data_IF_528031338871
#
_entry.id   IF_528031338871
#
_cell.length_a   1.000
_cell.length_b   1.000
_cell.length_c   1.000
_cell.angle_alpha   90.00
_cell.angle_beta   90.00
_cell.angle_gamma   90.00
#
_symmetry.space_group_name_H-M   'P 1'
#
loop_
_entity.id
_entity.type
_entity.pdbx_description
1 polymer ?
#
# COMPACT_ATOMS: atom_id res chain seq x y z
N UNK A 1 14.46 48.84 46.67
CA UNK A 1 15.84 48.43 46.41
C UNK A 1 16.19 47.80 45.55
N UNK A 2 16.57 48.06 44.31
CA UNK A 2 16.85 47.93 42.70
C UNK A 2 17.75 49.04 41.56
N UNK A 3 18.74 49.74 42.68
CA UNK A 3 19.42 50.43 41.85
C UNK A 3 20.60 49.13 41.39
N UNK A 4 20.22 48.59 39.95
CA UNK A 4 21.11 47.57 39.45
C UNK A 4 21.13 48.15 38.39
N UNK A 5 22.90 48.31 37.45
CA UNK A 5 23.43 48.68 36.36
C UNK A 5 22.72 48.57 35.27
N UNK A 6 22.42 49.50 34.88
CA UNK A 6 22.29 49.53 33.07
C UNK A 6 22.63 48.77 32.21
N UNK A 7 23.79 48.70 32.37
CA UNK A 7 24.22 47.35 31.39
C UNK A 7 23.89 46.06 31.76
N UNK A 8 23.57 45.82 32.59
CA UNK A 8 23.61 44.56 33.75
C UNK A 8 21.71 44.64 32.79
N UNK A 9 21.11 45.57 32.69
CA UNK A 9 19.95 45.70 31.95
C UNK A 9 19.80 45.37 30.13
N UNK A 10 20.82 45.94 29.82
CA UNK A 10 20.90 45.94 28.48
C UNK A 10 22.00 44.32 27.84
N UNK A 11 22.72 43.92 28.85
CA UNK A 11 23.01 42.72 28.56
C UNK A 11 21.66 41.30 28.25
N UNK A 12 20.77 41.59 29.74
CA UNK A 12 19.76 40.69 29.49
C UNK A 12 19.19 40.97 28.62
N UNK A 13 18.39 42.13 28.19
CA UNK A 13 17.62 42.26 26.74
C UNK A 13 18.30 41.89 25.36
N UNK A 14 19.87 41.97 25.28
CA UNK A 14 20.73 41.40 24.73
C UNK A 14 21.01 40.12 24.34
N UNK A 15 20.78 39.03 25.73
CA UNK A 15 20.52 37.89 25.85
C UNK A 15 19.34 37.20 25.40
N UNK A 16 18.10 37.77 25.55
CA UNK A 16 16.65 37.28 25.38
C UNK A 16 16.58 37.51 23.70
N UNK A 17 16.98 38.65 23.34
CA UNK A 17 17.02 39.19 21.69
C UNK A 17 17.54 37.85 20.91
N UNK A 18 18.83 37.56 21.45
CA UNK A 18 19.70 36.80 20.97
C UNK A 18 19.15 35.16 20.35
N UNK A 19 18.74 34.97 21.81
CA UNK A 19 17.85 34.12 21.82
C UNK A 19 16.72 33.52 21.33
N UNK A 20 15.61 34.94 20.76
CA UNK A 20 14.64 35.00 20.27
C UNK A 20 14.93 35.13 18.37
N UNK A 21 16.11 35.30 18.33
CA UNK A 21 16.71 35.35 16.56
C UNK A 21 17.11 33.77 16.54
N UNK A 22 17.89 33.24 17.79
CA UNK A 22 18.12 31.79 17.00
C UNK A 22 16.81 30.65 17.03
N UNK A 23 15.84 30.98 18.11
CA UNK A 23 14.24 30.01 18.35
C UNK A 23 13.68 30.52 17.22
N UNK A 24 13.94 31.94 16.15
CA UNK A 24 13.32 32.26 15.09
C UNK A 24 14.02 31.31 13.95
N UNK A 25 15.45 31.33 13.64
CA UNK A 25 16.27 30.63 12.76
C UNK A 25 15.90 28.97 12.97
N UNK A 26 15.64 28.55 13.93
CA UNK A 26 15.17 26.83 14.32
C UNK A 26 14.35 26.56 13.95
N UNK A 27 13.46 27.19 14.27
CA UNK A 27 12.08 27.66 13.66
C UNK A 27 11.72 27.35 12.20
N UNK A 28 12.45 27.98 11.46
CA UNK A 28 12.30 27.85 9.98
C UNK A 28 12.78 26.63 9.26
N UNK A 29 13.80 26.34 9.74
CA UNK A 29 14.42 25.20 9.59
C UNK A 29 14.07 23.55 10.01
N UNK A 30 13.19 23.99 10.94
CA UNK A 30 12.88 22.39 11.46
C UNK A 30 11.27 22.42 11.70
N UNK A 31 11.04 22.03 10.04
CA UNK A 31 9.52 21.65 10.50
C UNK A 31 9.11 20.38 10.57
N UNK A 32 9.42 19.96 12.19
CA UNK A 32 9.22 18.68 13.15
C UNK A 32 7.00 19.65 13.04
N UNK A 33 6.35 18.67 12.53
CA UNK A 33 4.79 18.83 13.03
C UNK A 33 4.40 17.90 14.28
N UNK A 34 4.49 18.30 15.20
CA UNK A 34 4.26 17.78 16.43
C UNK A 34 2.74 17.60 16.04
N UNK A 35 2.20 16.34 15.60
CA UNK A 35 0.47 16.09 15.59
C UNK A 35 0.11 16.06 17.16
N UNK A 36 -0.92 17.16 17.79
CA UNK A 36 -1.06 17.22 18.57
C UNK A 36 -2.77 17.03 18.73
N UNK A 37 -2.84 16.10 17.77
CA UNK A 37 -4.44 15.72 17.63
C UNK A 37 -4.58 14.31 18.10
N UNK A 38 -5.30 14.10 19.10
CA UNK A 38 -5.84 12.46 19.55
C UNK A 38 -6.69 11.63 18.51
N UNK A 39 -6.61 11.99 17.36
CA UNK A 39 -7.56 11.09 16.72
C UNK A 39 -6.18 9.93 15.53
N UNK A 40 -6.32 9.10 16.53
CA UNK A 40 -5.46 7.59 16.24
C UNK A 40 -6.77 6.78 15.16
N UNK A 41 -8.17 7.58 14.85
CA UNK A 41 -9.10 6.70 13.75
C UNK A 41 -8.51 6.92 12.40
N UNK A 42 -7.50 7.71 11.95
CA UNK A 42 -7.27 8.06 10.20
C UNK A 42 -6.03 7.72 10.23
N UNK A 43 -4.90 7.27 10.94
CA UNK A 43 -3.96 7.02 10.99
C UNK A 43 -3.47 5.98 9.76
N UNK A 44 -2.19 5.90 8.90
CA UNK A 44 -2.24 4.45 8.42
C UNK A 44 -1.32 3.63 9.29
N UNK A 45 -1.44 2.67 9.06
CA UNK A 45 -0.75 1.37 10.04
C UNK A 45 0.95 1.41 9.67
N UNK A 46 1.23 0.86 10.22
CA UNK A 46 2.91 1.12 10.30
C UNK A 46 3.18 0.42 8.81
N UNK A 47 2.92 -0.88 8.82
CA UNK A 47 3.09 -1.42 6.56
C UNK A 47 2.39 -0.28 5.90
N UNK A 48 1.51 0.21 6.03
CA UNK A 48 1.81 1.05 4.93
C UNK A 48 2.86 2.26 4.74
N UNK A 49 3.05 2.77 6.32
CA UNK A 49 3.95 4.04 6.35
C UNK A 49 5.19 3.13 5.92
N UNK A 50 5.71 2.03 5.94
CA UNK A 50 7.02 1.52 5.49
C UNK A 50 7.03 1.70 4.25
N UNK A 51 6.11 1.14 3.69
CA UNK A 51 5.87 1.36 2.10
C UNK A 51 5.96 2.38 1.46
N UNK A 52 5.23 3.32 1.86
CA UNK A 52 5.06 4.80 1.34
C UNK A 52 6.75 4.92 1.39
N UNK A 53 7.43 5.25 2.14
CA UNK A 53 8.80 5.48 2.61
C UNK A 53 9.42 4.91 1.17
N UNK A 54 9.42 4.08 0.99
CA UNK A 54 10.42 3.59 0.05
C UNK A 54 10.28 4.41 -1.60
N UNK A 55 8.98 5.02 -1.55
CA UNK A 55 8.59 5.09 -2.89
C UNK A 55 9.92 6.01 -3.28
N UNK A 56 10.68 6.29 -4.56
CA UNK A 56 11.73 7.41 -4.78
C UNK A 56 11.21 8.05 -5.69
N UNK A 57 10.42 7.95 -6.72
CA UNK A 57 10.26 8.59 -7.88
C UNK A 57 9.13 9.08 -7.47
N UNK A 58 7.68 10.20 -8.14
CA UNK A 58 6.60 10.93 -8.22
C UNK A 58 5.46 9.89 -8.38
N UNK A 59 4.39 9.64 -7.02
CA UNK A 59 3.31 8.74 -7.20
C UNK A 59 2.36 10.05 -7.45
N UNK A 60 1.70 9.53 -8.56
CA UNK A 60 0.37 10.63 -8.65
C UNK A 60 -0.89 10.23 -8.71
N UNK A 61 -2.05 10.28 -7.68
CA UNK A 61 -3.03 10.03 -7.53
C UNK A 61 -4.19 10.41 -7.92
N UNK A 62 -4.86 10.19 -9.18
CA UNK A 62 -5.96 10.84 -9.11
C UNK A 62 -7.46 10.03 -8.82
N UNK A 63 -8.03 11.20 -8.49
CA UNK A 63 -9.48 10.80 -7.33
C UNK A 63 -10.75 11.63 -8.12
N UNK A 64 -11.10 10.78 -8.79
CA UNK A 64 -12.70 10.95 -9.55
C UNK A 64 -13.91 10.76 -8.90
N UNK A 65 -14.71 11.68 -8.18
CA UNK A 65 -15.21 11.76 -7.12
C UNK A 65 -16.60 12.44 -7.66
N UNK A 66 -18.00 12.09 -7.66
CA UNK A 66 -18.98 13.33 -7.54
C UNK A 66 -18.98 13.92 -6.51
N UNK A 67 -19.35 15.23 -6.49
CA UNK A 67 -19.44 15.77 -5.11
C UNK A 67 -20.73 15.80 -4.00
N UNK A 68 -21.95 15.65 -5.02
CA UNK A 68 -23.52 14.96 -4.55
C UNK A 68 -23.62 13.59 -4.32
N UNK A 69 -23.00 12.71 -3.73
CA UNK A 69 -23.16 11.48 -3.63
C UNK A 69 -23.96 11.19 -2.66
N UNK A 70 -24.92 9.96 -2.81
CA UNK A 70 -26.35 9.87 -1.60
C UNK A 70 -25.89 9.04 -0.59
N UNK A 71 -26.59 9.15 0.56
CA UNK A 71 -26.48 8.02 1.44
C UNK A 71 -25.24 8.08 2.50
N UNK A 72 -24.57 7.15 2.84
CA UNK A 72 -23.87 6.00 3.48
C UNK A 72 -22.40 6.96 2.68
N UNK A 73 -22.26 7.35 1.56
CA UNK A 73 -21.34 7.35 0.22
C UNK A 73 -20.90 8.68 0.56
N UNK A 74 -21.73 9.93 1.11
CA UNK A 74 -21.36 10.99 0.86
C UNK A 74 -19.57 11.31 1.82
N UNK A 75 -19.38 10.41 3.08
CA UNK A 75 -18.29 10.50 3.52
C UNK A 75 -17.10 9.78 3.25
N UNK A 76 -17.35 8.97 2.26
CA UNK A 76 -16.50 8.04 1.42
C UNK A 76 -15.13 9.12 1.04
N UNK A 77 -15.46 10.87 0.44
CA UNK A 77 -14.99 11.41 -0.08
C UNK A 77 -13.90 12.00 1.08
N UNK A 78 -14.71 12.05 1.79
CA UNK A 78 -14.20 13.03 2.94
C UNK A 78 -12.73 11.71 3.81
N UNK A 79 -13.46 11.02 4.24
CA UNK A 79 -12.19 9.87 4.14
C UNK A 79 -11.55 9.53 3.92
N UNK A 80 -11.52 9.37 2.16
CA UNK A 80 -10.92 9.09 1.43
C UNK A 80 -9.44 10.18 1.26
N UNK A 81 -10.18 11.34 1.31
CA UNK A 81 -9.27 12.45 1.73
C UNK A 81 -8.08 12.72 2.67
N UNK A 82 -8.84 12.45 4.02
CA UNK A 82 -7.93 12.57 4.97
C UNK A 82 -6.63 11.50 5.03
N UNK A 83 -6.83 10.33 4.51
CA UNK A 83 -6.48 9.37 4.13
C UNK A 83 -5.03 9.26 3.47
N UNK A 84 -5.72 9.74 1.95
CA UNK A 84 -4.28 10.19 0.98
C UNK A 84 -3.48 11.55 1.94
N UNK A 85 -4.06 12.52 2.47
CA UNK A 85 -3.06 13.13 3.69
C UNK A 85 -2.32 13.13 4.21
N UNK A 86 -2.39 11.48 4.66
CA UNK A 86 -1.14 10.90 5.43
C UNK A 86 -0.67 10.34 4.66
N UNK A 87 -0.66 9.57 3.59
CA UNK A 87 0.02 9.14 3.11
C UNK A 87 0.98 10.36 2.86
N UNK A 88 0.63 11.03 1.88
CA UNK A 88 1.16 12.32 1.80
C UNK A 88 2.37 12.54 2.35
N UNK A 89 1.94 12.64 3.73
CA UNK A 89 2.70 13.53 4.91
C UNK A 89 4.10 12.25 4.89
N UNK A 90 3.87 10.95 4.80
CA UNK A 90 4.81 10.05 5.24
C UNK A 90 5.24 9.98 4.02
N UNK A 91 5.24 10.33 2.38
CA UNK A 91 5.67 9.91 1.60
C UNK A 91 6.97 10.45 1.17
N UNK A 92 7.97 11.76 1.76
CA UNK A 92 8.68 12.35 1.81
C UNK A 92 8.58 13.14 0.88
N UNK A 93 7.71 13.82 0.41
CA UNK A 93 6.89 14.92 -0.79
C UNK A 93 7.03 13.84 -1.60
N UNK A 94 7.00 12.55 -2.52
CA UNK A 94 6.66 11.84 -3.38
C UNK A 94 5.13 11.21 -3.90
N UNK A 95 4.39 11.24 -2.54
CA UNK A 95 2.94 11.16 -3.18
C UNK A 95 2.27 12.36 -3.49
N UNK A 96 1.63 12.33 -4.24
CA UNK A 96 0.71 13.65 -4.63
C UNK A 96 -0.78 13.00 -5.17
N UNK A 97 -1.34 13.83 -4.66
CA UNK A 97 -3.25 13.54 -5.12
C UNK A 97 -3.72 14.70 -5.05
N UNK A 98 -4.68 14.61 -6.65
CA UNK A 98 -5.56 15.36 -6.83
C UNK A 98 -6.79 14.74 -7.29
N UNK A 99 -8.21 15.78 -6.32
CA UNK A 99 -9.63 15.44 -6.80
C UNK A 99 -10.27 16.15 -7.60
N UNK A 100 -10.77 14.76 -8.98
CA UNK A 100 -11.73 15.87 -9.59
C UNK A 100 -12.87 15.51 -9.25
N UNK A 101 -13.70 16.59 -9.96
CA UNK A 101 -15.14 16.91 -9.60
C UNK A 101 -16.27 16.10 -11.03
N UNK A 102 -16.95 15.28 -10.99
CA UNK A 102 -17.32 15.11 -11.92
C UNK A 102 -18.66 15.25 -12.34
N UNK A 103 -18.94 16.46 -11.52
CA UNK A 103 -20.67 16.44 -12.02
C UNK A 103 -20.43 17.68 -12.76
N UNK A 104 -21.07 17.58 -13.89
CA UNK A 104 -21.52 18.70 -14.53
C UNK A 104 -20.41 19.42 -15.54
N UNK A 105 -19.28 18.40 -15.29
CA UNK A 105 -18.21 18.14 -16.32
C UNK A 105 -18.35 17.36 -17.28
N UNK A 106 -18.38 17.46 -17.77
CA UNK A 106 -17.88 16.43 -19.32
C UNK A 106 -17.10 15.87 -19.29
N UNK A 107 -15.76 16.73 -19.90
CA UNK A 107 -14.29 16.46 -19.83
C UNK A 107 -13.64 15.70 -18.62
N UNK A 108 -14.13 16.08 -17.53
CA UNK A 108 -13.61 15.09 -16.21
C UNK A 108 -14.40 13.82 -16.33
N UNK A 109 -15.71 13.92 -16.80
CA UNK A 109 -16.84 12.24 -16.97
C UNK A 109 -15.46 11.45 -17.79
N UNK A 110 -15.73 12.12 -18.94
CA UNK A 110 -14.73 11.52 -20.27
C UNK A 110 -12.89 11.19 -19.58
N UNK A 111 -12.35 11.95 -18.98
CA UNK A 111 -11.06 11.49 -18.35
C UNK A 111 -11.02 10.48 -17.53
N UNK A 112 -12.17 10.52 -16.63
CA UNK A 112 -12.29 9.48 -15.50
C UNK A 112 -12.71 7.81 -16.48
N UNK A 113 -13.34 8.00 -17.31
CA UNK A 113 -13.97 7.00 -18.23
C UNK A 113 -12.59 6.18 -18.66
N UNK A 114 -11.79 7.22 -20.01
CA UNK A 114 -10.72 6.89 -20.34
C UNK A 114 -9.26 6.27 -19.54
N UNK A 115 -9.78 6.86 -17.95
CA UNK A 115 -8.66 6.07 -17.07
C UNK A 115 -9.08 4.66 -16.60
N UNK A 116 -10.33 4.57 -16.99
CA UNK A 116 -10.69 3.03 -16.30
C UNK A 116 -11.77 3.37 -15.74
N UNK A 117 -12.13 4.81 -15.13
CA UNK A 117 -13.04 4.31 -13.62
C UNK A 117 -14.78 5.03 -14.47
N UNK A 118 -15.48 3.97 -14.33
CA UNK A 118 -16.88 3.87 -14.87
C UNK A 118 -17.91 4.63 -14.06
N UNK A 119 -18.90 5.16 -14.06
CA UNK A 119 -19.55 5.75 -13.37
C UNK A 119 -20.80 4.12 -12.55
N UNK A 120 -21.17 4.43 -11.75
CA UNK A 120 -22.01 4.02 -11.19
C UNK A 120 -23.22 4.18 -10.28
N UNK A 121 -24.28 3.21 -11.07
CA UNK A 121 -25.68 3.69 -10.85
C UNK A 121 -26.28 3.36 -9.62
N UNK A 122 -26.23 4.59 -8.66
CA UNK A 122 -26.87 4.06 -7.39
C UNK A 122 -28.67 4.81 -7.25
N UNK A 123 -29.43 4.13 -6.55
CA UNK A 123 -30.50 4.16 -6.39
C UNK A 123 -30.75 5.21 -5.03
N UNK A 124 -31.74 6.51 -4.99
CA UNK A 124 -31.61 7.66 -4.35
C UNK A 124 -32.82 7.92 -4.22
N UNK A 125 -33.61 7.47 -3.08
CA UNK A 125 -34.87 8.05 -2.38
C UNK A 125 -35.02 9.48 -1.81
N UNK A 126 -35.58 10.19 -2.49
CA UNK A 126 -35.77 11.44 -2.19
C UNK A 126 -37.58 12.00 -2.59
N UNK A 127 -37.48 12.37 -1.46
CA UNK A 127 -39.22 12.87 -1.43
C UNK A 127 -40.73 11.69 -1.58
N UNK A 128 -40.26 10.22 -1.03
CA UNK A 128 -41.11 9.21 -1.59
C UNK A 128 -40.83 8.95 -3.01
N UNK A 129 -40.07 9.20 -3.74
CA UNK A 129 -39.88 8.61 -5.68
C UNK A 129 -38.04 8.22 -5.33
N UNK A 130 -37.80 6.97 -5.74
CA UNK A 130 -36.52 6.36 -6.73
C UNK A 130 -36.38 6.45 -7.80
N UNK A 131 -35.10 7.72 -7.87
CA UNK A 131 -34.53 8.41 -8.90
C UNK A 131 -33.16 7.60 -8.82
N UNK A 132 -32.47 7.06 -10.14
CA UNK A 132 -31.50 6.46 -10.47
C UNK A 132 -30.41 7.63 -10.32
N UNK A 133 -29.21 7.86 -9.96
CA UNK A 133 -28.49 8.86 -10.09
C UNK A 133 -27.21 8.16 -10.69
N UNK A 134 -26.14 8.54 -11.63
CA UNK A 134 -25.18 8.47 -11.97
C UNK A 134 -23.68 9.17 -11.41
N UNK A 135 -22.73 8.58 -10.62
CA UNK A 135 -21.84 8.37 -9.85
C UNK A 135 -20.55 8.69 -10.03
N UNK A 136 -19.26 9.14 -10.16
CA UNK A 136 -17.92 8.66 -10.24
C UNK A 136 -17.96 8.22 -8.63
N UNK A 137 -16.91 7.39 -7.98
CA UNK A 137 -16.21 7.58 -7.04
C UNK A 137 -15.00 6.33 -7.40
N UNK A 138 -14.25 6.48 -7.88
CA UNK A 138 -12.90 5.28 -7.98
C UNK A 138 -11.16 6.60 -8.11
N UNK A 139 -10.61 5.74 -8.24
CA UNK A 139 -8.61 6.11 -8.61
C UNK A 139 -7.88 5.75 -8.92
N UNK A 140 -7.22 6.47 -9.68
CA UNK A 140 -6.18 5.76 -10.55
C UNK A 140 -4.47 6.23 -10.01
N UNK A 141 -3.58 5.80 -9.90
CA UNK A 141 -2.38 5.40 -9.95
C UNK A 141 -1.42 5.49 -10.88
N UNK A 142 -0.49 6.50 -10.71
CA UNK A 142 0.51 6.63 -12.01
C UNK A 142 1.89 6.70 -11.30
N UNK A 143 2.61 5.83 -11.65
CA UNK A 143 4.06 5.98 -11.12
C UNK A 143 5.02 5.67 -12.39
N UNK A 144 5.75 6.33 -12.51
CA UNK A 144 6.41 6.18 -14.22
C UNK A 144 5.74 6.37 -15.40
N UNK A 145 6.08 4.83 -16.35
CA UNK A 145 5.49 4.57 -16.99
C UNK A 145 3.86 3.63 -16.64
N UNK A 146 3.79 2.98 -15.55
CA UNK A 146 2.82 1.91 -15.03
C UNK A 146 1.70 2.77 -14.35
N UNK A 147 0.19 1.80 -14.55
CA UNK A 147 -0.62 2.62 -14.01
C UNK A 147 -1.24 1.26 -13.58
N UNK A 148 -1.98 1.40 -12.14
CA UNK A 148 -3.02 1.57 -11.59
C UNK A 148 -4.50 1.56 -11.04
N UNK A 149 -5.53 0.77 -10.90
CA UNK A 149 -6.24 1.81 -10.69
C UNK A 149 -7.30 1.00 -9.43
N UNK A 150 -8.15 1.61 -8.46
CA UNK A 150 -9.57 1.05 -7.80
C UNK A 150 -10.54 1.92 -8.55
N UNK A 151 -11.14 0.67 -9.37
CA UNK A 151 -12.55 1.39 -10.41
C UNK A 151 -13.75 2.18 -9.51
N UNK A 152 -13.86 1.45 -7.96
CA UNK A 152 -14.87 1.79 -7.77
C UNK A 152 -14.69 1.68 -5.85
N UNK A 153 -15.32 2.95 -5.14
CA UNK A 153 -14.73 3.14 -3.80
C UNK A 153 -16.44 2.94 -3.09
N UNK A 154 -16.89 1.93 -2.97
CA UNK A 154 -17.99 1.94 -2.52
C UNK A 154 -18.51 1.84 -0.57
N UNK A 155 -17.14 1.72 0.19
CA UNK A 155 -16.88 1.26 1.87
C UNK A 155 -15.43 1.74 1.67
N UNK A 156 -15.08 2.61 3.02
CA UNK A 156 -13.87 2.25 3.47
C UNK A 156 -13.45 1.65 4.27
N UNK A 157 -13.91 0.60 4.53
CA UNK A 157 -13.74 -0.96 5.34
C UNK A 157 -12.81 -1.48 4.27
N UNK A 158 -11.08 -1.66 4.81
CA UNK A 158 -10.28 -2.35 3.70
C UNK A 158 -9.54 -1.39 2.67
N UNK A 159 -10.11 -0.08 2.71
CA UNK A 159 -9.73 0.76 1.59
C UNK A 159 -8.03 1.13 1.79
N UNK A 160 -7.48 1.19 2.80
CA UNK A 160 -5.94 1.51 3.09
C UNK A 160 -5.60 0.00 2.94
N UNK A 161 -5.97 -0.56 2.64
CA UNK A 161 -5.24 -2.18 2.28
C UNK A 161 -4.98 -1.95 0.69
N UNK A 162 -6.17 -1.89 0.23
CA UNK A 162 -6.39 -1.38 -1.35
C UNK A 162 -5.67 -0.90 -1.45
N UNK A 163 -5.25 0.78 -1.37
CA UNK A 163 -4.24 1.25 -1.61
C UNK A 163 -2.83 1.43 -1.83
N UNK A 164 -2.50 0.53 -0.66
CA UNK A 164 -1.34 0.39 -0.19
C UNK A 164 -0.76 -0.55 -1.10
N UNK A 165 -1.51 -1.74 -1.16
CA UNK A 165 -1.37 -2.89 -2.03
C UNK A 165 -1.18 -2.58 -3.91
N UNK A 166 -1.87 -1.72 -4.27
CA UNK A 166 -1.87 -0.61 -5.91
C UNK A 166 -0.40 -0.09 -5.53
N UNK A 167 -0.25 0.78 -4.30
CA UNK A 167 1.37 1.31 -5.03
C UNK A 167 1.95 0.28 -4.78
N UNK A 168 1.78 -0.43 -3.82
CA UNK A 168 3.24 -1.78 -3.51
C UNK A 168 3.43 -2.24 -4.88
N UNK A 169 1.95 -2.40 -5.83
CA UNK A 169 2.69 -2.98 -6.94
C UNK A 169 3.50 -2.50 -8.40
N UNK A 170 3.18 -1.10 -7.83
CA UNK A 170 3.86 0.03 -8.68
C UNK A 170 4.91 0.34 -8.28
N UNK A 171 5.57 0.23 -7.03
CA UNK A 171 7.07 0.52 -6.79
C UNK A 171 7.92 -0.24 -6.92
N UNK A 172 7.34 -1.76 -6.28
CA UNK A 172 8.16 -2.73 -5.92
C UNK A 172 8.23 -3.36 -7.64
N UNK A 173 9.23 -3.52 -8.26
CA UNK A 173 9.77 -4.41 -9.26
C UNK A 173 10.28 -5.62 -8.92
N UNK A 174 10.35 -5.61 -7.44
CA UNK A 174 10.86 -6.67 -6.92
C UNK A 174 9.77 -7.25 -5.75
N UNK A 175 8.75 -7.99 -6.84
CA UNK A 175 7.82 -9.01 -6.12
C UNK A 175 8.76 -9.83 -5.58
N UNK A 176 8.83 -10.45 -4.24
CA UNK A 176 9.50 -11.80 -4.20
C UNK A 176 9.69 -12.71 -4.74
N UNK A 177 10.59 -13.40 -5.15
CA UNK A 177 10.50 -14.80 -5.73
C UNK A 177 9.90 -16.19 -4.77
N UNK A 178 8.86 -16.65 -4.90
CA UNK A 178 8.59 -17.53 -3.98
C UNK A 178 8.30 -18.89 -4.93
N UNK A 179 8.78 -20.02 -4.23
CA UNK A 179 8.45 -21.19 -5.65
C UNK A 179 8.15 -22.08 -4.37
N UNK A 180 6.74 -22.97 -5.81
CA UNK A 180 6.54 -24.52 -5.06
C UNK A 180 7.45 -25.45 -5.76
N UNK A 181 8.11 -25.84 -4.79
CA UNK A 181 9.02 -27.12 -5.09
C UNK A 181 8.15 -28.38 -5.19
N UNK A 182 8.81 -29.22 -5.93
CA UNK A 182 8.00 -30.86 -6.23
C UNK A 182 9.46 -31.41 -5.99
N UNK A 183 9.10 -32.72 -5.38
CA UNK A 183 10.23 -34.24 -5.74
C UNK A 183 9.85 -34.43 -7.42
N UNK A 184 10.95 -35.37 -7.78
CA UNK A 184 10.83 -35.74 -8.75
C UNK A 184 9.68 -37.34 -8.79
N UNK A 185 9.34 -37.77 -7.31
CA UNK A 185 8.62 -38.30 -6.84
C UNK A 185 7.52 -37.75 -7.18
N UNK A 186 6.78 -36.81 -6.96
CA UNK A 186 6.16 -36.05 -6.48
C UNK A 186 5.22 -35.58 -7.97
N UNK A 187 3.83 -36.66 -7.71
CA UNK A 187 3.30 -36.06 -9.17
C UNK A 187 1.68 -35.83 -8.64
N UNK A 188 1.06 -34.33 -9.42
CA UNK A 188 0.02 -34.06 -8.92
C UNK A 188 -0.23 -32.80 -8.12
N UNK A 189 0.58 -31.96 -7.47
CA UNK A 189 0.82 -31.31 -6.25
C UNK A 189 0.00 -30.44 -6.40
N UNK A 190 -1.58 -29.99 -5.97
CA UNK A 190 -2.44 -29.12 -6.28
C UNK A 190 -2.20 -28.31 -5.33
N UNK A 191 -1.64 -26.89 -5.53
CA UNK A 191 -1.31 -25.57 -5.17
C UNK A 191 -2.13 -24.87 -5.94
N UNK A 192 -3.19 -24.69 -6.73
CA UNK A 192 -3.56 -23.15 -7.79
C UNK A 192 -4.64 -22.69 -6.97
N UNK A 193 -5.10 -23.07 -5.82
CA UNK A 193 -5.61 -22.02 -5.17
C UNK A 193 -4.62 -21.07 -4.34
N UNK A 194 -3.58 -21.51 -3.62
CA UNK A 194 -2.93 -20.87 -2.92
C UNK A 194 -1.84 -20.19 -3.92
N UNK A 195 -1.58 -20.49 -5.00
CA UNK A 195 -0.92 -19.61 -5.84
C UNK A 195 -1.49 -18.59 -6.38
N UNK A 196 -2.60 -18.67 -6.61
CA UNK A 196 -3.61 -17.18 -7.29
C UNK A 196 -3.40 -16.60 -6.14
N UNK A 197 -3.69 -16.43 -4.57
CA UNK A 197 -3.56 -16.02 -3.63
C UNK A 197 -2.05 -15.50 -3.14
N UNK A 198 -1.51 -16.01 -3.42
CA UNK A 198 0.26 -15.59 -3.52
C UNK A 198 0.67 -15.07 -4.91
N UNK A 199 0.00 -14.80 -5.45
CA UNK A 199 0.38 -14.00 -7.01
C UNK A 199 -0.27 -13.06 -7.07
N UNK A 200 -1.27 -12.27 -5.48
CA UNK A 200 -1.30 -10.87 -5.58
C UNK A 200 -0.06 -10.22 -5.08
N UNK A 201 0.85 -10.63 -4.45
CA UNK A 201 1.94 -10.06 -3.51
C UNK A 201 3.53 -10.53 -4.01
N UNK A 202 3.28 -11.82 -4.79
CA UNK A 202 4.59 -12.33 -5.06
C UNK A 202 4.43 -13.09 -6.40
N UNK A 203 5.58 -13.09 -6.88
CA UNK A 203 5.77 -14.03 -8.33
C UNK A 203 6.12 -15.60 -7.75
N UNK A 204 5.70 -16.11 -7.82
CA UNK A 204 5.02 -17.56 -8.02
C UNK A 204 5.88 -18.56 -8.54
N UNK A 205 6.72 -19.28 -8.53
CA UNK A 205 7.43 -20.27 -9.31
C UNK A 205 7.18 -21.89 -9.05
N UNK A 206 7.12 -23.01 -10.26
CA UNK A 206 6.99 -24.04 -9.79
C UNK A 206 8.52 -24.64 -10.63
N UNK A 207 9.21 -25.09 -9.08
CA UNK A 207 10.53 -25.88 -9.59
C UNK A 207 10.68 -27.22 -9.20
N UNK A 208 11.69 -28.10 -9.67
CA UNK A 208 11.85 -29.38 -9.55
C UNK A 208 13.24 -29.41 -8.52
N UNK A 209 13.19 -30.07 -7.59
CA UNK A 209 14.38 -30.33 -6.35
C UNK A 209 15.41 -30.92 -7.09
N UNK A 210 15.06 -32.10 -7.99
CA UNK A 210 16.13 -32.19 -8.59
C UNK A 210 17.28 -31.03 -9.79
N UNK A 211 16.91 -30.18 -9.74
CA UNK A 211 17.10 -29.02 -10.75
C UNK A 211 18.05 -28.05 -9.61
N UNK A 212 18.94 -27.42 -10.04
CA UNK A 212 19.29 -25.92 -9.69
C UNK A 212 18.56 -25.08 -8.80
N UNK A 213 18.38 -24.83 -8.21
CA UNK A 213 17.42 -23.79 -7.62
C UNK A 213 17.87 -22.25 -7.88
N UNK A 214 17.09 -21.38 -8.71
CA UNK A 214 17.46 -20.18 -8.93
C UNK A 214 17.57 -19.30 -7.71
N UNK A 215 19.60 -18.48 -8.00
CA UNK A 215 19.30 -17.51 -6.18
C UNK A 215 18.49 -16.22 -6.23
N UNK A 216 17.46 -16.15 -7.02
CA UNK A 216 16.51 -14.89 -7.10
C UNK A 216 14.90 -15.25 -6.22
N UNK A 217 15.34 -16.86 -5.95
CA UNK A 217 13.99 -17.10 -4.93
C UNK A 217 14.44 -17.33 -3.61
N UNK A 218 13.33 -16.15 -3.03
CA UNK A 218 13.82 -16.14 -1.67
C UNK A 218 13.06 -17.15 -0.71
N UNK A 219 12.01 -18.10 -0.82
CA UNK A 219 11.31 -18.89 -0.38
C UNK A 219 10.95 -19.91 -1.03
N UNK A 220 11.08 -21.02 -0.40
CA UNK A 220 10.60 -22.60 -1.05
C UNK A 220 9.47 -22.96 -0.21
N UNK A 221 8.70 -23.54 -0.71
CA UNK A 221 7.41 -24.16 -0.20
C UNK A 221 7.20 -25.39 -0.83
N UNK A 222 7.56 -26.70 -0.01
CA UNK A 222 7.28 -28.00 -0.15
C UNK A 222 6.13 -28.75 0.85
N UNK A 223 5.19 -29.13 0.17
CA UNK A 223 4.16 -29.91 0.77
C UNK A 223 4.08 -31.37 -0.31
N UNK A 224 3.60 -31.88 0.94
CA UNK A 224 3.06 -33.54 0.16
C UNK A 224 4.29 -34.46 0.16
N UNK A 225 5.90 -34.01 0.72
CA UNK A 225 6.43 -34.99 0.12
C UNK A 225 6.31 -36.65 1.08
N UNK A 226 6.39 -37.24 0.39
CA UNK A 226 5.61 -38.62 0.67
C UNK A 226 6.90 -39.37 0.97
N UNK A 227 8.22 -39.40 0.49
CA UNK A 227 9.31 -40.05 0.77
C UNK A 227 10.49 -39.29 0.89
N UNK A 228 11.66 -40.22 1.54
CA UNK A 228 13.37 -39.43 1.44
C UNK A 228 13.42 -38.49 0.20
N UNK A 229 14.35 -37.66 -0.09
CA UNK A 229 14.91 -37.22 -1.15
C UNK A 229 16.04 -37.60 -1.22
N UNK A 230 16.26 -37.57 -2.93
CA UNK A 230 17.77 -38.33 -3.47
C UNK A 230 18.71 -37.11 -3.35
N UNK A 231 20.04 -37.48 -3.20
CA UNK A 231 20.73 -37.07 -3.29
C UNK A 231 21.30 -35.45 -3.81
N UNK A 232 20.74 -35.63 -5.11
CA UNK A 232 20.96 -34.48 -5.38
C UNK A 232 19.56 -33.22 -4.96
N UNK A 233 18.24 -34.03 -4.59
CA UNK A 233 17.83 -33.33 -4.01
C UNK A 233 18.11 -32.09 -3.10
N UNK A 234 18.34 -33.38 -2.06
CA UNK A 234 18.86 -32.63 -0.59
C UNK A 234 19.81 -31.53 -0.77
N UNK A 235 21.03 -32.02 -2.15
CA UNK A 235 22.42 -31.20 -2.23
C UNK A 235 21.78 -30.00 -2.44
N UNK A 236 20.81 -29.58 -3.23
CA UNK A 236 20.18 -28.50 -3.89
C UNK A 236 19.18 -27.37 -2.73
N UNK A 237 18.39 -28.31 -2.21
CA UNK A 237 17.32 -28.11 -0.90
C UNK A 237 18.96 -27.21 0.30
N UNK A 238 19.82 -27.81 0.29
CA UNK A 238 20.88 -27.33 1.40
C UNK A 238 21.44 -26.56 0.61
N UNK A 239 22.22 -26.64 -0.29
CA UNK A 239 22.76 -25.15 -0.85
C UNK A 239 21.59 -24.21 -1.10
N UNK A 240 20.44 -24.02 -1.07
CA UNK A 240 19.78 -23.18 -1.21
C UNK A 240 19.81 -22.52 0.57
N UNK A 241 19.53 -23.45 1.29
CA UNK A 241 19.43 -22.82 3.03
C UNK A 241 20.68 -22.02 3.13
N UNK A 242 21.63 -22.79 2.99
CA UNK A 242 22.93 -22.59 3.04
C UNK A 242 23.31 -20.87 2.55
N UNK A 243 22.67 -20.45 1.50
CA UNK A 243 22.46 -19.09 0.83
C UNK A 243 21.60 -18.04 1.52
N UNK A 244 21.10 -18.68 2.63
CA UNK A 244 20.10 -17.89 3.15
C UNK A 244 18.82 -18.22 2.81
N UNK A 245 18.24 -18.87 1.88
CA UNK A 245 16.97 -18.90 1.47
C UNK A 245 16.20 -19.46 2.60
N UNK A 246 14.80 -18.82 2.45
CA UNK A 246 13.72 -19.69 3.96
C UNK A 246 13.01 -20.69 3.26
N UNK A 247 12.64 -22.09 3.80
CA UNK A 247 11.91 -22.78 3.85
C UNK A 247 10.96 -22.74 4.91
N UNK A 248 9.77 -23.38 3.79
CA UNK A 248 8.18 -24.13 4.84
C UNK A 248 7.68 -25.12 4.04
N UNK A 249 8.04 -26.12 5.12
CA UNK A 249 7.45 -27.74 4.92
C UNK A 249 6.11 -27.85 5.67
N UNK A 250 4.94 -28.55 4.41
CA UNK A 250 3.80 -28.64 4.50
C UNK A 250 3.60 -30.25 4.75
N UNK A 251 3.57 -30.83 5.92
CA UNK A 251 3.69 -32.38 5.91
C UNK A 251 2.20 -32.83 6.61
N UNK A 252 0.85 -33.59 5.29
CA UNK A 252 -0.18 -33.82 6.14
C UNK A 252 0.72 -35.12 6.80
N UNK A 253 -0.29 -35.71 7.45
CA UNK A 253 -0.56 -37.16 7.88
C UNK A 253 -1.09 -38.05 7.01
N UNK A 254 -2.37 -37.76 6.18
CA UNK A 254 -3.30 -38.43 5.49
C UNK A 254 -3.40 -38.08 4.04
N UNK A 255 -3.04 -39.18 3.30
CA UNK A 255 -3.41 -38.72 1.82
C UNK A 255 -4.40 -38.98 1.04
N UNK A 256 -5.24 -38.02 1.27
CA UNK A 256 -6.46 -37.45 1.02
C UNK A 256 -6.29 -37.13 -0.36
N UNK A 257 -7.04 -38.51 -1.21
CA UNK A 257 -7.12 -38.02 -2.73
C UNK A 257 -8.58 -36.90 -2.51
N UNK A 258 -8.68 -35.43 -2.99
CA UNK A 258 -9.89 -34.80 -2.61
C UNK A 258 -10.88 -34.82 -4.27
N UNK A 259 -11.31 -35.77 -4.54
CA UNK A 259 -12.03 -36.37 -4.89
C UNK A 259 -13.51 -36.23 -4.45
N UNK A 260 -14.14 -35.64 -3.62
CA UNK A 260 -15.44 -34.89 -3.27
C UNK A 260 -15.42 -33.74 -3.20
#
# INVERSE_FOLDING_TARGET
MFARDKKSFITYLAIISTILIILNIISRNVFHRWDLTDNKMYSLSESSKSMVRKIDDRLTLKVYFSDNLPGEYGNNRRYLQDMLEEYAAYSNGNIHFEFYSTDDDEKMQEDAQKSGIQPVQLQVIENDNIEVKRVYMGMVFLYEDEREIIPIIQTTTGLEYEITTKIQTLVNDNTKIIAFAKTSRQNNIKNENVTQLLNERYTVRNIELDQEIFDDISLILLNGIEDSLSEDEQNNLENFINKGGSLLLAQNRIKTDLAT
#
